data_IF_701002189431
#
_entry.id   IF_701002189431
#
_cell.length_a   1.000
_cell.length_b   1.000
_cell.length_c   1.000
_cell.angle_alpha   90.00
_cell.angle_beta   90.00
_cell.angle_gamma   90.00
#
_symmetry.space_group_name_H-M   'P 1'
#
loop_
_entity.id
_entity.type
_entity.pdbx_description
1 polymer ?
#
# COMPACT_ATOMS: atom_id res chain seq x y z
N UNK A 1 -30.44 10.91 -59.05
CA UNK A 1 -29.65 11.32 -60.64
C UNK A 1 -27.96 10.50 -59.65
N UNK A 2 -26.83 10.42 -60.47
CA UNK A 2 -25.51 10.22 -60.54
C UNK A 2 -25.07 11.22 -59.07
N UNK A 3 -25.51 12.34 -58.40
CA UNK A 3 -24.99 13.16 -57.05
C UNK A 3 -25.45 12.24 -56.03
N UNK A 4 -26.82 11.64 -55.72
CA UNK A 4 -27.30 10.82 -54.76
C UNK A 4 -26.18 9.54 -54.76
N UNK A 5 -26.11 8.98 -55.59
CA UNK A 5 -25.65 7.65 -55.87
C UNK A 5 -24.04 7.89 -55.48
N UNK A 6 -23.57 8.85 -55.49
CA UNK A 6 -22.26 9.66 -55.33
C UNK A 6 -21.79 9.76 -53.69
N UNK A 7 -22.25 10.37 -53.32
CA UNK A 7 -23.03 10.65 -52.04
C UNK A 7 -23.37 9.53 -51.16
N UNK A 8 -24.14 8.92 -51.73
CA UNK A 8 -23.92 7.78 -50.88
C UNK A 8 -23.10 6.59 -50.74
N UNK A 9 -22.14 6.58 -52.21
CA UNK A 9 -21.12 5.51 -52.13
C UNK A 9 -20.12 6.32 -51.26
N UNK A 10 -19.95 7.76 -50.97
CA UNK A 10 -19.08 8.51 -49.81
C UNK A 10 -19.84 8.62 -48.56
N UNK A 11 -20.52 8.70 -48.07
CA UNK A 11 -21.20 8.44 -46.62
C UNK A 11 -20.92 7.02 -46.48
N UNK A 12 -22.15 6.65 -47.39
CA UNK A 12 -22.52 5.23 -46.93
C UNK A 12 -20.99 3.87 -46.10
N UNK A 13 -20.05 4.19 -46.45
CA UNK A 13 -18.93 3.76 -45.75
C UNK A 13 -18.99 3.99 -44.35
N UNK A 14 -18.80 5.50 -43.96
CA UNK A 14 -18.59 6.16 -42.93
C UNK A 14 -19.74 5.75 -41.89
N UNK A 15 -21.45 5.70 -42.37
CA UNK A 15 -22.28 5.56 -42.13
C UNK A 15 -22.36 3.75 -41.71
N UNK A 16 -22.08 2.87 -41.98
CA UNK A 16 -21.71 1.62 -41.97
C UNK A 16 -20.81 0.93 -41.05
N UNK A 17 -19.62 2.15 -41.02
CA UNK A 17 -18.61 1.83 -39.85
C UNK A 17 -18.73 2.60 -38.81
N UNK A 18 -19.86 3.73 -38.56
CA UNK A 18 -20.42 4.46 -37.33
C UNK A 18 -21.66 3.43 -36.93
N UNK A 19 -22.27 2.45 -37.49
CA UNK A 19 -23.21 1.70 -36.79
C UNK A 19 -22.35 0.41 -36.38
N UNK A 20 -21.19 -0.27 -37.10
CA UNK A 20 -20.44 -1.15 -36.27
C UNK A 20 -19.77 -0.61 -35.42
N UNK A 21 -19.20 0.70 -35.11
CA UNK A 21 -18.61 0.46 -33.89
C UNK A 21 -19.97 1.37 -32.99
N UNK A 22 -21.20 1.44 -33.18
CA UNK A 22 -21.80 1.49 -31.87
C UNK A 22 -22.52 0.25 -31.75
N UNK A 23 -22.84 -0.51 -32.37
CA UNK A 23 -23.02 -1.90 -32.03
C UNK A 23 -21.81 -2.60 -30.99
N UNK A 24 -20.36 -2.61 -31.24
CA UNK A 24 -19.42 -2.94 -30.82
C UNK A 24 -19.29 -2.19 -29.46
N UNK A 25 -19.58 -0.99 -28.96
CA UNK A 25 -19.63 -0.28 -27.94
C UNK A 25 -20.68 -0.42 -27.21
N UNK A 26 -22.22 -0.98 -27.77
CA UNK A 26 -23.31 -1.47 -27.11
C UNK A 26 -23.09 -2.90 -26.30
N UNK A 27 -22.31 -3.65 -27.31
CA UNK A 27 -21.81 -5.28 -26.68
C UNK A 27 -20.74 -5.16 -25.77
N UNK A 28 -20.11 -4.19 -25.75
CA UNK A 28 -18.93 -3.76 -24.97
C UNK A 28 -19.77 -3.48 -23.42
N UNK A 29 -20.40 -2.27 -23.47
CA UNK A 29 -20.71 -1.48 -22.34
C UNK A 29 -22.45 -2.43 -21.90
N UNK A 30 -23.33 -2.78 -22.30
CA UNK A 30 -24.74 -3.15 -22.34
C UNK A 30 -25.10 -4.74 -22.60
N UNK A 31 -24.47 -5.54 -23.78
CA UNK A 31 -24.48 -6.30 -23.79
C UNK A 31 -24.56 -7.71 -23.26
N UNK A 32 -23.56 -8.03 -22.15
CA UNK A 32 -23.17 -9.40 -22.03
C UNK A 32 -23.74 -9.17 -20.44
N UNK A 33 -25.11 -9.80 -19.89
CA UNK A 33 -25.68 -10.19 -18.62
C UNK A 33 -24.73 -11.61 -18.60
N UNK A 34 -24.10 -11.47 -17.52
CA UNK A 34 -24.17 -12.94 -16.83
C UNK A 34 -25.39 -13.59 -15.98
N UNK A 35 -25.50 -14.87 -15.94
CA UNK A 35 -26.85 -15.76 -15.31
C UNK A 35 -27.01 -15.12 -14.21
N UNK A 36 -25.97 -14.51 -13.38
CA UNK A 36 -25.97 -13.97 -12.09
C UNK A 36 -25.87 -12.52 -12.23
N UNK A 37 -26.38 -11.44 -12.94
CA UNK A 37 -26.49 -9.69 -13.26
C UNK A 37 -25.27 -8.91 -13.26
N UNK A 38 -24.10 -9.39 -13.51
CA UNK A 38 -22.89 -8.63 -13.73
C UNK A 38 -22.71 -8.39 -14.67
N UNK A 39 -22.33 -7.23 -14.71
CA UNK A 39 -22.35 -6.29 -15.74
C UNK A 39 -20.70 -5.98 -15.87
N UNK A 40 -19.94 -6.25 -17.63
CA UNK A 40 -19.46 -5.50 -17.92
C UNK A 40 -18.01 -6.55 -18.90
N UNK A 41 -17.13 -5.81 -19.22
CA UNK A 41 -15.98 -6.81 -19.45
C UNK A 41 -14.91 -7.25 -18.77
N UNK A 42 -15.19 -6.74 -17.31
CA UNK A 42 -14.36 -7.40 -16.03
C UNK A 42 -14.89 -8.70 -16.04
N UNK A 43 -15.86 -9.19 -16.11
CA UNK A 43 -16.21 -10.36 -16.21
C UNK A 43 -16.07 -11.63 -16.88
N UNK A 44 -15.78 -11.01 -18.64
CA UNK A 44 -15.32 -11.56 -19.31
C UNK A 44 -13.97 -11.61 -19.48
N UNK A 45 -13.22 -10.79 -19.15
CA UNK A 45 -11.64 -11.14 -18.48
C UNK A 45 -11.45 -11.63 -17.70
N UNK A 46 -12.41 -12.18 -16.68
CA UNK A 46 -12.34 -12.97 -15.26
C UNK A 46 -12.16 -14.50 -15.83
N UNK A 47 -13.75 -14.74 -16.70
CA UNK A 47 -13.86 -16.25 -17.90
C UNK A 47 -12.94 -16.55 -18.37
N UNK A 48 -11.93 -15.41 -18.96
CA UNK A 48 -10.64 -16.33 -19.67
C UNK A 48 -9.47 -16.29 -18.96
N UNK A 49 -9.58 -15.78 -18.04
CA UNK A 49 -7.86 -15.71 -16.62
C UNK A 49 -8.14 -17.78 -16.62
N UNK A 50 -6.94 -17.89 -16.86
CA UNK A 50 -7.07 -19.87 -15.45
C UNK A 50 -7.60 -19.59 -14.44
N UNK A 51 -8.23 -20.23 -13.75
CA UNK A 51 -8.91 -20.50 -12.28
C UNK A 51 -7.59 -20.39 -11.33
N UNK A 52 -6.78 -20.91 -11.81
CA UNK A 52 -5.32 -20.75 -10.54
C UNK A 52 -5.09 -19.21 -10.20
N UNK A 53 -4.95 -18.25 -11.22
CA UNK A 53 -5.10 -17.09 -11.21
C UNK A 53 -5.97 -16.81 -10.45
N UNK A 54 -7.12 -16.86 -10.70
CA UNK A 54 -8.75 -16.06 -10.00
C UNK A 54 -8.41 -17.16 -8.35
N UNK A 55 -7.61 -17.90 -8.21
CA UNK A 55 -7.92 -18.41 -7.08
C UNK A 55 -7.07 -17.59 -6.37
N UNK A 56 -5.79 -17.18 -6.65
CA UNK A 56 -4.64 -16.32 -6.04
C UNK A 56 -5.20 -15.43 -5.90
N UNK A 57 -5.81 -14.62 -6.63
CA UNK A 57 -6.13 -13.04 -6.51
C UNK A 57 -7.41 -13.43 -5.25
N UNK A 58 -8.35 -14.01 -5.09
CA UNK A 58 -9.46 -14.18 -3.94
C UNK A 58 -8.32 -14.55 -3.35
N UNK A 59 -7.40 -15.77 -2.81
CA UNK A 59 -6.84 -15.72 -1.41
C UNK A 59 -5.99 -14.23 -1.05
N UNK A 60 -5.61 -13.35 -1.71
CA UNK A 60 -4.85 -12.28 -1.54
C UNK A 60 -6.11 -10.97 -1.11
N UNK A 61 -7.31 -11.28 -1.45
CA UNK A 61 -8.08 -10.61 -1.01
C UNK A 61 -8.75 -11.09 -0.03
N UNK A 62 -8.68 -12.34 -0.11
CA UNK A 62 -9.57 -12.98 1.73
C UNK A 62 -8.60 -12.44 2.67
N UNK A 63 -7.09 -12.30 2.72
CA UNK A 63 -6.06 -12.70 3.40
C UNK A 63 -5.99 -10.62 4.00
N UNK A 64 -6.31 -9.97 2.63
CA UNK A 64 -6.52 -8.44 3.26
C UNK A 64 -7.56 -8.43 3.38
N UNK A 65 -9.10 -9.46 3.76
CA UNK A 65 -9.83 -8.36 4.29
C UNK A 65 -9.55 -9.22 5.92
N UNK A 66 -9.26 -10.63 6.14
CA UNK A 66 -8.23 -10.95 7.46
C UNK A 66 -7.97 -9.85 8.22
N UNK A 67 -6.50 -9.34 8.10
CA UNK A 67 -5.67 -8.81 7.78
C UNK A 67 -6.13 -7.26 8.15
N UNK A 68 -7.43 -6.98 7.84
CA UNK A 68 -8.30 -5.88 8.23
C UNK A 68 -8.70 -5.80 9.48
N UNK A 69 -9.37 -6.54 9.82
CA UNK A 69 -9.80 -7.05 11.46
C UNK A 69 -8.95 -7.31 12.69
N UNK A 70 -7.43 -7.39 12.20
CA UNK A 70 -6.25 -7.57 12.85
C UNK A 70 -5.84 -6.27 13.69
N UNK A 71 -5.31 -5.87 14.47
CA UNK A 71 -4.99 -4.20 14.89
C UNK A 71 -3.57 -4.18 14.30
N UNK A 72 -2.98 -2.91 14.12
CA UNK A 72 -1.79 -2.66 13.69
C UNK A 72 -0.52 -3.18 14.83
N UNK A 73 0.57 -3.05 14.00
CA UNK A 73 1.14 -3.52 15.44
C UNK A 73 1.45 -2.16 16.06
N UNK A 74 1.84 -2.83 17.60
CA UNK A 74 2.07 -1.67 18.56
C UNK A 74 3.80 -1.47 19.01
N UNK A 75 4.06 -0.64 19.01
CA UNK A 75 5.10 0.08 19.44
C UNK A 75 5.39 0.61 20.95
N UNK A 76 6.73 0.09 21.57
CA UNK A 76 6.97 0.56 23.03
C UNK A 76 8.04 1.02 23.30
N UNK A 77 8.40 1.89 23.83
CA UNK A 77 9.77 2.21 24.38
C UNK A 77 10.17 1.07 25.25
N UNK A 78 10.63 0.21 25.43
CA UNK A 78 11.42 -0.89 25.78
C UNK A 78 12.13 -0.58 26.78
N UNK A 79 13.51 0.36 26.42
CA UNK A 79 14.69 0.71 27.09
C UNK A 79 14.77 0.94 28.68
N UNK A 80 14.86 -0.31 29.93
CA UNK A 80 15.33 0.08 31.20
C UNK A 80 15.73 1.13 31.44
N UNK A 81 15.78 2.18 32.11
CA UNK A 81 16.76 3.33 32.71
C UNK A 81 17.16 4.35 32.26
N UNK A 82 18.03 5.11 32.55
CA UNK A 82 18.09 6.41 31.52
C UNK A 82 19.13 6.23 29.88
N UNK A 83 18.87 6.90 29.58
CA UNK A 83 19.48 6.48 28.20
C UNK A 83 20.67 7.44 28.12
N UNK A 84 22.33 6.95 28.00
CA UNK A 84 23.39 7.78 27.74
C UNK A 84 24.07 7.72 26.66
N UNK A 85 24.65 8.98 26.12
CA UNK A 85 25.07 9.22 24.81
C UNK A 85 25.79 8.14 24.41
N UNK A 86 25.48 7.45 23.23
CA UNK A 86 26.05 6.19 22.67
C UNK A 86 25.34 5.95 21.32
N UNK A 87 25.83 4.80 20.52
CA UNK A 87 25.12 4.24 19.40
C UNK A 87 24.52 3.14 20.33
N UNK A 88 23.36 3.43 19.76
CA UNK A 88 21.91 1.80 19.98
C UNK A 88 21.10 1.69 18.44
N UNK A 89 21.10 0.26 18.74
CA UNK A 89 19.75 -0.18 17.37
C UNK A 89 18.81 0.04 17.32
N UNK A 90 17.68 0.06 16.76
CA UNK A 90 15.88 0.16 17.08
C UNK A 90 15.66 -0.40 18.17
N UNK A 91 16.13 -2.02 18.15
CA UNK A 91 15.71 -3.10 18.85
C UNK A 91 16.21 -2.91 20.44
N UNK A 92 17.24 -2.10 20.56
CA UNK A 92 17.28 -2.01 21.98
C UNK A 92 16.83 -1.20 22.61
N UNK A 93 15.90 -0.11 22.20
CA UNK A 93 14.88 1.01 22.65
C UNK A 93 13.58 0.90 22.00
N UNK A 94 12.91 0.25 21.83
CA UNK A 94 12.50 -0.50 21.15
C UNK A 94 11.48 -1.69 20.99
N UNK A 95 10.32 -1.89 21.80
CA UNK A 95 9.76 -3.40 21.04
C UNK A 95 8.57 -3.50 20.04
N UNK A 96 8.35 -4.07 19.53
CA UNK A 96 7.15 -4.02 18.81
C UNK A 96 6.70 -5.61 18.44
N UNK A 97 4.80 -5.41 18.64
CA UNK A 97 4.26 -6.57 18.32
C UNK A 97 3.16 -6.14 17.67
N UNK A 98 2.71 -7.07 16.73
CA UNK A 98 1.81 -7.29 16.04
C UNK A 98 0.15 -7.42 16.97
N UNK A 99 -0.88 -7.31 15.69
CA UNK A 99 -2.18 -7.62 16.32
C UNK A 99 -2.39 -9.06 16.67
N UNK A 100 -1.23 -10.19 16.10
CA UNK A 100 -1.49 -11.11 16.17
C UNK A 100 -0.45 -11.87 17.75
N UNK A 101 -0.12 -11.22 18.30
CA UNK A 101 0.97 -11.03 19.65
C UNK A 101 2.65 -11.26 19.10
N UNK A 102 2.89 -11.16 17.38
CA UNK A 102 4.01 -12.02 17.18
C UNK A 102 5.20 -9.97 17.59
N UNK A 103 6.26 -10.87 17.55
CA UNK A 103 7.46 -9.45 17.49
C UNK A 103 7.79 -9.17 16.23
N UNK A 104 7.73 -7.67 16.32
CA UNK A 104 8.27 -7.02 14.79
C UNK A 104 9.40 -5.86 14.87
N UNK A 105 10.29 -6.43 14.28
CA UNK A 105 11.50 -5.15 14.08
C UNK A 105 10.78 -3.96 13.81
N UNK A 106 11.52 -3.04 14.77
CA UNK A 106 11.19 -1.52 14.74
C UNK A 106 12.66 -1.10 14.02
N UNK A 107 12.24 0.11 12.98
CA UNK A 107 13.15 0.68 12.12
C UNK A 107 13.13 1.89 12.06
N UNK A 108 14.46 2.50 12.36
CA UNK A 108 14.15 4.33 12.45
C UNK A 108 13.71 4.89 10.99
N UNK A 109 12.96 6.19 11.73
CA UNK A 109 11.92 6.42 10.45
C UNK A 109 12.88 7.80 10.33
N UNK A 110 13.04 8.50 11.16
CA UNK A 110 13.34 10.01 11.68
C UNK A 110 14.08 10.21 13.06
N UNK A 111 14.92 11.42 13.02
CA UNK A 111 15.51 11.63 14.23
C UNK A 111 15.78 13.23 14.41
N UNK A 112 15.41 13.99 15.36
CA UNK A 112 15.66 14.91 15.52
C UNK A 112 16.30 15.34 17.09
N UNK A 113 17.38 15.91 17.38
CA UNK A 113 18.67 16.09 18.10
C UNK A 113 17.76 17.46 19.18
N UNK A 114 18.50 17.33 20.52
CA UNK A 114 17.72 18.36 21.39
C UNK A 114 17.85 19.97 20.83
N UNK A 115 18.78 20.49 19.62
CA UNK A 115 18.71 21.01 18.95
C UNK A 115 17.66 21.75 17.92
N UNK A 116 16.92 20.65 17.55
CA UNK A 116 15.93 20.60 16.69
C UNK A 116 16.70 20.74 14.99
N UNK A 117 17.91 20.06 15.18
CA UNK A 117 17.89 19.63 13.44
C UNK A 117 17.73 18.09 13.57
N UNK A 118 17.69 17.78 12.35
CA UNK A 118 17.92 16.58 11.80
C UNK A 118 19.35 15.17 11.38
N UNK A 119 18.89 14.47 12.71
CA UNK A 119 20.13 13.27 12.52
C UNK A 119 19.73 12.47 10.99
N UNK A 120 21.06 12.30 10.72
CA UNK A 120 21.23 11.71 9.72
C UNK A 120 20.93 9.86 10.01
N UNK A 121 20.03 8.81 9.28
CA UNK A 121 20.09 8.02 9.75
C UNK A 121 20.34 7.28 8.31
N UNK A 122 21.89 6.42 8.31
CA UNK A 122 22.26 5.93 7.35
C UNK A 122 21.54 4.48 7.24
N UNK A 123 20.97 3.73 8.28
CA UNK A 123 19.98 2.89 7.61
C UNK A 123 19.37 2.40 9.04
N UNK A 124 17.82 2.37 8.43
CA UNK A 124 16.77 2.02 9.17
C UNK A 124 16.83 0.96 10.16
N UNK A 125 17.63 -0.08 10.51
CA UNK A 125 17.95 -1.12 11.18
C UNK A 125 19.40 -1.21 11.72
N UNK A 126 20.26 0.34 11.41
CA UNK A 126 21.84 0.31 11.92
C UNK A 126 21.30 1.30 13.26
N UNK A 127 22.57 1.50 13.74
CA UNK A 127 23.22 2.13 14.63
C UNK A 127 22.59 3.27 14.62
N UNK A 128 22.22 4.11 15.34
CA UNK A 128 21.94 5.65 15.50
C UNK A 128 22.95 6.64 16.70
N UNK A 129 23.99 7.35 16.50
CA UNK A 129 24.13 7.72 17.67
C UNK A 129 22.98 9.21 17.83
N UNK A 130 23.24 9.05 19.57
CA UNK A 130 22.82 9.97 20.34
C UNK A 130 24.47 10.56 21.15
N UNK A 131 24.40 12.01 20.51
CA UNK A 131 25.90 12.93 20.95
C UNK A 131 25.64 13.77 22.03
N UNK A 132 24.32 14.05 21.82
CA UNK A 132 24.33 15.65 22.50
C UNK A 132 23.36 15.10 24.30
N UNK A 133 23.30 15.81 24.98
CA UNK A 133 22.47 15.61 26.14
C UNK A 133 21.35 16.31 25.64
N UNK A 134 20.36 16.00 26.04
CA UNK A 134 19.20 16.24 26.04
C UNK A 134 17.72 15.90 25.47
N UNK A 135 16.63 16.28 24.95
CA UNK A 135 15.66 15.32 24.38
C UNK A 135 15.82 15.36 22.94
N UNK A 136 15.80 14.03 22.58
CA UNK A 136 15.74 13.78 21.34
C UNK A 136 14.22 13.41 20.86
N UNK A 137 13.65 14.04 19.49
CA UNK A 137 12.21 13.40 19.00
C UNK A 137 12.59 12.58 18.15
N UNK A 138 12.32 11.10 17.98
CA UNK A 138 12.27 9.82 17.23
C UNK A 138 11.36 9.37 16.79
N UNK A 139 10.77 8.90 15.68
CA UNK A 139 10.31 8.31 15.01
C UNK A 139 10.38 7.24 14.26
N UNK A 140 9.89 6.18 15.03
CA UNK A 140 9.76 4.26 14.99
C UNK A 140 8.85 4.03 13.74
N UNK A 141 8.58 2.70 12.88
CA UNK A 141 8.18 2.00 12.44
C UNK A 141 8.27 0.87 12.82
N UNK A 142 6.65 0.12 12.84
CA UNK A 142 7.16 -1.51 12.68
C UNK A 142 6.21 -2.13 11.64
N UNK A 143 5.95 -3.43 10.77
CA UNK A 143 5.71 -3.67 9.98
C UNK A 143 4.80 -5.29 9.76
N UNK A 144 4.19 -5.15 9.87
CA UNK A 144 3.45 -6.30 10.13
C UNK A 144 3.53 -7.52 8.79
N UNK A 145 2.65 -8.84 8.66
CA UNK A 145 2.87 -9.42 7.86
C UNK A 145 2.15 -9.15 6.36
N UNK A 146 1.18 -8.65 6.86
CA UNK A 146 0.23 -8.07 6.22
C UNK A 146 0.42 -6.78 5.67
N UNK A 147 2.00 -6.05 5.38
CA UNK A 147 2.53 -4.74 5.52
C UNK A 147 2.01 -3.07 5.72
N UNK A 148 1.02 -3.86 6.96
CA UNK A 148 0.44 -2.41 7.41
C UNK A 148 1.56 -2.01 8.53
N UNK A 149 1.92 -0.86 8.19
CA UNK A 149 2.79 -0.23 8.50
C UNK A 149 2.34 0.92 10.26
N UNK A 150 2.75 0.89 11.07
CA UNK A 150 2.48 1.72 12.42
C UNK A 150 3.71 2.67 12.35
N UNK A 151 3.50 3.59 12.60
CA UNK A 151 4.69 5.01 12.89
C UNK A 151 4.54 5.77 14.46
N UNK A 152 5.43 5.46 15.24
CA UNK A 152 5.32 6.15 16.59
C UNK A 152 6.14 7.10 16.66
N UNK A 153 6.47 8.33 17.14
CA UNK A 153 7.01 9.53 17.90
C UNK A 153 7.14 9.30 19.30
N UNK A 154 8.25 9.37 19.70
CA UNK A 154 9.05 9.06 21.08
C UNK A 154 10.00 10.41 21.39
N UNK A 155 9.52 11.09 22.73
CA UNK A 155 10.67 12.00 23.31
C UNK A 155 11.76 11.22 23.74
N UNK A 156 13.04 11.04 23.70
CA UNK A 156 13.69 10.56 24.70
C UNK A 156 14.52 11.60 25.46
N UNK A 157 14.48 11.25 26.86
CA UNK A 157 15.60 12.10 27.20
C UNK A 157 17.16 10.83 27.49
N UNK A 158 18.31 12.12 27.09
CA UNK A 158 19.37 11.61 27.14
C UNK A 158 20.24 12.12 27.43
N UNK A 159 20.95 11.28 28.97
CA UNK A 159 22.49 11.93 29.48
C UNK A 159 23.14 11.78 29.31
N UNK A 160 24.54 12.20 29.98
CA UNK A 160 25.95 12.18 29.96
C UNK A 160 26.31 10.69 29.67
#
# INVERSE_FOLDING_TARGET
GDQMEQVLQCYGKGIAAGIVLIAVMVLLFAGIRDEQGNRGIINIVKTWIPEEETITENAAIDAFAEAGEVAYPTIRYAYNGMLHRGAYLPGDLFSAVDGMGEERSVLWCEMTDPHGNSCTIESQQGEVVFDVEGIYTVRVCATDEANRRSVCEFQIPVNR
#
